data_IF_531462912281
#
_entry.id   IF_531462912281
#
_cell.length_a   1.000
_cell.length_b   1.000
_cell.length_c   1.000
_cell.angle_alpha   90.00
_cell.angle_beta   90.00
_cell.angle_gamma   90.00
#
_symmetry.space_group_name_H-M   'P 1'
#
loop_
_entity.id
_entity.type
_entity.pdbx_description
1 polymer ?
#
# COMPACT_ATOMS: atom_id res chain seq x y z
N UNK A 1 -35.04 35.91 -20.86
CA UNK A 1 -33.34 36.06 -19.91
C UNK A 1 -34.33 35.90 -18.49
N UNK A 2 -33.61 34.90 -17.84
CA UNK A 2 -32.70 34.21 -17.77
C UNK A 2 -33.08 32.84 -16.86
N UNK A 3 -32.72 31.70 -17.35
CA UNK A 3 -33.34 30.43 -16.62
C UNK A 3 -32.48 30.00 -14.89
N UNK A 4 -33.30 29.02 -14.04
CA UNK A 4 -32.94 29.10 -12.85
C UNK A 4 -31.07 28.19 -13.09
N UNK A 5 -30.38 28.51 -11.85
CA UNK A 5 -29.69 27.41 -11.45
C UNK A 5 -29.50 27.52 -9.59
N UNK A 6 -29.83 27.59 -9.28
CA UNK A 6 -30.23 26.07 -8.13
C UNK A 6 -29.06 25.36 -7.10
N UNK A 7 -29.57 26.10 -6.16
CA UNK A 7 -28.64 25.68 -4.97
C UNK A 7 -28.26 24.60 -5.01
N UNK A 8 -26.73 24.33 -4.81
CA UNK A 8 -25.78 23.13 -3.99
C UNK A 8 -24.98 23.40 -3.01
N UNK A 9 -25.30 24.64 -1.81
CA UNK A 9 -24.67 24.73 -1.34
C UNK A 9 -24.44 23.63 0.02
N UNK A 10 -24.08 22.30 -0.48
CA UNK A 10 -23.77 20.64 0.66
C UNK A 10 -23.02 21.49 1.24
N UNK A 11 -23.63 21.13 2.80
CA UNK A 11 -22.60 21.57 4.27
C UNK A 11 -21.94 20.25 4.12
N UNK A 12 -20.74 20.08 3.28
CA UNK A 12 -20.03 19.05 3.90
C UNK A 12 -19.03 19.08 4.95
N UNK A 13 -20.07 18.55 6.34
CA UNK A 13 -19.26 18.10 7.52
C UNK A 13 -18.33 17.68 7.63
N UNK A 14 -17.04 17.97 7.31
CA UNK A 14 -16.07 16.97 7.16
C UNK A 14 -16.26 16.22 8.31
N UNK A 15 -16.01 15.69 8.45
CA UNK A 15 -16.39 14.12 9.10
C UNK A 15 -14.44 14.25 10.01
N UNK A 16 -14.28 14.89 10.90
CA UNK A 16 -13.05 14.68 11.98
C UNK A 16 -12.95 13.58 12.86
N UNK A 17 -11.94 12.83 11.82
CA UNK A 17 -11.50 11.54 12.54
C UNK A 17 -11.38 12.37 14.51
N UNK A 18 -11.90 11.52 15.15
CA UNK A 18 -11.73 11.22 16.47
C UNK A 18 -10.25 10.87 16.98
N UNK A 19 -9.49 12.06 16.77
CA UNK A 19 -7.78 11.75 17.48
C UNK A 19 -7.45 13.01 17.93
N UNK A 20 -6.75 12.83 18.61
CA UNK A 20 -6.25 14.83 19.60
C UNK A 20 -5.68 16.38 18.57
N UNK A 21 -5.71 15.76 17.25
CA UNK A 21 -5.94 16.77 16.12
C UNK A 21 -6.18 15.76 15.10
N UNK A 22 -7.67 16.28 14.35
CA UNK A 22 -8.34 15.57 13.18
C UNK A 22 -7.65 15.98 11.77
N UNK A 23 -6.83 15.16 11.63
CA UNK A 23 -6.42 15.32 10.14
C UNK A 23 -7.42 15.39 8.94
N UNK A 24 -7.29 15.84 8.02
CA UNK A 24 -8.31 16.25 7.03
C UNK A 24 -8.27 14.89 6.34
N UNK A 25 -8.83 14.03 5.90
CA UNK A 25 -8.90 12.95 4.75
C UNK A 25 -9.26 13.74 3.53
N UNK A 26 -8.63 13.44 2.57
CA UNK A 26 -8.78 13.23 0.97
C UNK A 26 -10.06 12.69 0.39
N UNK A 27 -11.07 12.58 0.59
CA UNK A 27 -12.15 12.03 0.11
C UNK A 27 -12.26 11.91 -1.61
N UNK A 28 -12.69 10.79 -2.21
CA UNK A 28 -12.77 11.25 -3.54
C UNK A 28 -13.80 12.54 -4.25
N UNK A 29 -14.65 12.64 -3.17
CA UNK A 29 -15.87 13.71 -3.45
C UNK A 29 -15.05 15.06 -3.03
N UNK A 30 -14.03 15.17 -2.09
CA UNK A 30 -13.58 16.13 -1.75
C UNK A 30 -12.11 16.47 -3.09
N UNK A 31 -11.62 15.42 -3.67
CA UNK A 31 -10.23 15.36 -4.37
C UNK A 31 -11.18 16.13 -5.98
N UNK A 32 -12.58 15.71 -5.97
CA UNK A 32 -13.33 16.05 -6.99
C UNK A 32 -13.36 17.58 -7.32
N UNK A 33 -14.25 18.03 -6.12
CA UNK A 33 -14.45 19.90 -6.23
C UNK A 33 -12.65 20.42 -5.89
N UNK A 34 -11.73 19.60 -5.01
CA UNK A 34 -9.94 20.11 -6.06
C UNK A 34 -10.15 20.74 -7.24
N UNK A 35 -10.50 19.50 -7.69
CA UNK A 35 -9.76 19.20 -9.07
C UNK A 35 -10.66 20.34 -9.93
N UNK A 36 -12.43 20.54 -10.19
CA UNK A 36 -13.13 21.15 -10.78
C UNK A 36 -12.82 22.66 -10.36
N UNK A 37 -12.30 22.85 -8.90
CA UNK A 37 -11.75 24.42 -8.60
C UNK A 37 -10.66 24.64 -8.92
N UNK A 38 -9.57 23.88 -9.46
CA UNK A 38 -8.23 24.02 -10.73
C UNK A 38 -8.92 24.35 -11.44
N UNK A 39 -9.52 23.57 -12.26
CA UNK A 39 -9.85 23.42 -13.66
C UNK A 39 -10.76 24.93 -13.85
N UNK A 40 -11.61 25.77 -12.31
CA UNK A 40 -12.11 27.20 -12.70
C UNK A 40 -11.31 28.15 -12.86
N UNK A 41 -10.10 28.02 -12.32
CA UNK A 41 -8.84 28.58 -12.08
C UNK A 41 -8.04 29.05 -12.94
N UNK A 42 -7.70 27.93 -13.88
CA UNK A 42 -7.27 27.87 -15.62
C UNK A 42 -6.41 26.93 -15.68
N UNK A 43 -5.93 26.06 -14.37
CA UNK A 43 -5.47 25.27 -14.27
C UNK A 43 -4.37 24.80 -13.38
N UNK A 44 -3.79 24.09 -13.48
CA UNK A 44 -2.24 23.78 -12.38
C UNK A 44 -1.54 24.60 -12.05
N UNK A 45 -1.07 25.59 -12.86
CA UNK A 45 0.23 26.65 -13.18
C UNK A 45 -0.65 28.25 -12.65
N UNK A 46 -2.25 28.36 -12.25
CA UNK A 46 -2.59 29.40 -12.22
C UNK A 46 -3.40 29.18 -10.65
N UNK A 47 -3.16 28.33 -10.19
CA UNK A 47 -4.20 27.56 -9.48
C UNK A 47 -3.24 27.82 -7.77
N UNK A 48 -3.92 28.88 -7.17
CA UNK A 48 -2.99 29.45 -5.88
C UNK A 48 -3.43 28.85 -4.82
N UNK A 49 -2.89 28.41 -3.58
CA UNK A 49 -3.86 27.80 -2.02
C UNK A 49 -5.06 28.95 -1.89
N UNK A 50 -4.42 30.26 -1.60
CA UNK A 50 -5.24 30.91 -1.82
C UNK A 50 -6.57 31.40 -2.40
N UNK A 51 -6.58 30.69 -3.44
CA UNK A 51 -7.86 31.15 -4.37
C UNK A 51 -8.49 29.80 -4.59
N UNK A 52 -7.69 29.05 -4.34
CA UNK A 52 -8.53 27.84 -4.69
C UNK A 52 -9.48 26.82 -3.06
N UNK A 53 -8.82 27.81 -1.98
CA UNK A 53 -9.46 27.59 -0.44
C UNK A 53 -10.94 28.97 -0.68
N UNK A 54 -10.53 29.81 -1.54
CA UNK A 54 -12.07 30.94 -1.98
C UNK A 54 -13.02 29.81 -2.88
N UNK A 55 -12.86 29.30 -3.54
CA UNK A 55 -13.78 28.60 -4.92
C UNK A 55 -14.18 27.43 -4.28
N UNK A 56 -13.54 26.72 -3.06
CA UNK A 56 -13.73 25.66 -2.67
C UNK A 56 -15.03 25.83 -1.41
N UNK A 57 -14.32 26.70 -0.40
CA UNK A 57 -15.55 27.48 0.21
C UNK A 57 -15.98 26.38 1.56
N UNK A 58 -15.28 25.70 1.60
CA UNK A 58 -15.00 24.59 2.46
C UNK A 58 -15.03 24.74 3.73
N UNK A 59 -16.25 24.70 4.81
CA UNK A 59 -15.73 25.18 6.38
C UNK A 59 -14.82 24.28 7.15
N UNK A 60 -13.83 24.90 7.95
CA UNK A 60 -12.79 23.52 8.31
C UNK A 60 -11.40 23.07 6.94
N UNK A 61 -11.65 23.65 5.69
CA UNK A 61 -10.70 23.48 4.74
C UNK A 61 -9.85 24.65 5.17
N UNK A 62 -8.46 24.31 5.48
CA UNK A 62 -7.42 25.35 5.50
C UNK A 62 -6.40 25.52 4.34
N UNK A 63 -5.44 26.35 4.29
CA UNK A 63 -4.33 26.62 3.55
C UNK A 63 -3.20 25.69 4.01
N UNK A 64 -3.46 25.07 4.92
CA UNK A 64 -2.10 24.40 4.85
C UNK A 64 -2.74 22.54 4.14
N UNK A 65 -3.84 22.48 4.39
CA UNK A 65 -4.38 21.36 3.75
C UNK A 65 -4.15 21.49 2.26
N UNK A 66 -4.49 22.52 1.94
CA UNK A 66 -4.35 22.69 0.13
C UNK A 66 -3.21 22.92 -0.40
N UNK A 67 -2.16 23.59 0.92
CA UNK A 67 -0.77 23.64 0.21
C UNK A 67 0.02 22.18 0.29
N UNK A 68 -0.40 21.39 1.38
CA UNK A 68 0.25 19.59 1.54
C UNK A 68 0.17 19.37 0.15
N UNK A 69 -1.74 19.28 -0.35
CA UNK A 69 -2.13 18.51 -1.10
C UNK A 69 -1.69 18.80 -2.85
N UNK A 70 -1.27 20.18 -2.83
CA UNK A 70 -0.37 20.86 -4.22
C UNK A 70 0.63 20.47 -3.85
N UNK A 71 1.31 20.32 -2.97
CA UNK A 71 2.87 19.70 -2.75
C UNK A 71 3.05 18.13 -3.04
N UNK A 72 1.53 17.38 -2.61
CA UNK A 72 1.97 15.73 -3.04
C UNK A 72 1.88 15.59 -3.91
N UNK A 73 0.62 16.47 -4.72
CA UNK A 73 0.33 16.33 -6.08
C UNK A 73 1.52 16.96 -7.52
N UNK A 74 2.26 17.87 -7.13
CA UNK A 74 3.56 17.97 -7.71
C UNK A 74 4.48 16.92 -7.88
N UNK A 75 4.78 16.21 -6.45
CA UNK A 75 5.76 15.22 -7.10
C UNK A 75 5.38 14.24 -8.05
N UNK A 76 3.36 13.97 -8.16
CA UNK A 76 2.74 12.77 -8.64
C UNK A 76 2.49 13.26 -10.27
N UNK A 77 2.72 14.41 -10.72
CA UNK A 77 2.19 15.08 -12.16
C UNK A 77 3.29 14.52 -12.77
N UNK A 78 4.69 14.64 -11.83
CA UNK A 78 5.99 14.46 -13.34
C UNK A 78 6.13 13.39 -13.99
N UNK A 79 4.84 12.80 -13.95
CA UNK A 79 5.21 11.36 -14.77
C UNK A 79 3.75 11.31 -15.60
N UNK A 80 3.22 12.58 -15.65
CA UNK A 80 1.74 12.50 -17.02
C UNK A 80 1.36 13.48 -17.54
N UNK A 81 1.95 14.58 -18.37
CA UNK A 81 1.78 14.84 -19.39
C UNK A 81 2.87 14.98 -20.56
N UNK A 82 2.89 14.25 -21.37
CA UNK A 82 4.02 14.85 -22.71
C UNK A 82 2.46 15.14 -23.91
N UNK A 83 2.22 15.80 -24.50
CA UNK A 83 1.60 15.98 -26.29
C UNK A 83 0.40 15.82 -26.32
N UNK A 84 -0.27 17.50 -26.68
CA UNK A 84 0.10 17.69 -27.87
C UNK A 84 -0.85 19.09 -28.29
N UNK A 85 0.05 20.09 -28.35
CA UNK A 85 0.20 21.25 -29.44
C UNK A 85 -1.00 22.44 -29.64
N UNK A 86 -0.32 23.49 -30.29
CA UNK A 86 -0.92 24.73 -30.76
C UNK A 86 -1.76 25.52 -30.44
N UNK A 87 -1.60 26.76 -30.99
CA UNK A 87 -0.74 27.67 -31.37
C UNK A 87 -0.84 29.10 -31.16
N UNK A 88 -0.20 30.02 -31.14
CA UNK A 88 0.29 31.06 -32.20
C UNK A 88 -0.39 32.89 -31.62
N UNK A 89 0.50 33.50 -31.18
CA UNK A 89 -0.03 34.86 -31.46
C UNK A 89 1.39 36.00 -30.94
N UNK A 90 1.91 36.34 -31.72
CA UNK A 90 3.00 37.40 -31.72
C UNK A 90 3.05 38.36 -30.94
N UNK A 91 3.64 38.79 -30.24
CA UNK A 91 3.54 40.28 -29.93
C UNK A 91 5.04 40.70 -29.91
N UNK A 92 5.85 42.18 -30.30
CA UNK A 92 7.29 42.27 -30.41
C UNK A 92 7.94 43.54 -29.53
N UNK A 93 9.34 43.49 -29.47
CA UNK A 93 9.37 44.85 -28.34
C UNK A 93 9.72 44.09 -26.93
N UNK A 94 11.22 44.32 -26.55
CA UNK A 94 12.54 45.50 -26.90
C UNK A 94 13.85 45.12 -26.06
N UNK A 95 14.72 44.93 -26.73
CA UNK A 95 16.21 45.45 -26.32
C UNK A 95 16.96 44.90 -25.06
N UNK A 96 18.37 44.71 -25.05
CA UNK A 96 19.49 44.84 -24.79
C UNK A 96 20.44 44.28 -23.49
N UNK A 97 21.29 43.22 -23.63
CA UNK A 97 22.02 43.09 -22.72
C UNK A 97 21.91 42.06 -21.45
N UNK A 98 22.20 41.06 -21.32
CA UNK A 98 23.84 40.68 -20.37
C UNK A 98 23.30 39.30 -20.53
N UNK A 99 25.13 39.20 -20.91
CA UNK A 99 25.26 37.31 -21.20
C UNK A 99 26.04 37.11 -19.92
N UNK A 100 25.43 36.74 -19.20
CA UNK A 100 26.01 35.97 -17.31
C UNK A 100 25.03 34.62 -17.37
N UNK A 101 26.01 33.49 -16.95
CA UNK A 101 25.41 32.30 -16.54
C UNK A 101 24.17 31.37 -17.19
N UNK A 102 24.40 30.76 -18.29
CA UNK A 102 23.68 29.51 -17.77
C UNK A 102 24.89 28.05 -18.35
N UNK A 103 25.14 27.61 -17.19
CA UNK A 103 25.50 26.07 -16.86
C UNK A 103 25.08 25.75 -15.89
N UNK A 104 23.94 25.41 -15.62
CA UNK A 104 23.69 24.58 -14.66
C UNK A 104 22.48 23.68 -15.11
N UNK A 105 21.50 24.05 -15.72
CA UNK A 105 19.93 23.28 -16.22
C UNK A 105 20.21 21.72 -16.05
N UNK A 106 21.18 21.29 -16.96
CA UNK A 106 21.90 19.67 -17.15
C UNK A 106 21.83 18.45 -16.36
N UNK A 107 22.96 19.80 -15.12
CA UNK A 107 23.19 18.99 -13.89
C UNK A 107 22.02 18.27 -13.14
N UNK A 108 21.21 19.21 -13.03
CA UNK A 108 20.00 19.46 -11.60
C UNK A 108 18.57 18.33 -11.99
N UNK A 109 18.73 17.66 -13.24
CA UNK A 109 17.69 16.85 -14.02
C UNK A 109 17.97 15.61 -13.55
N UNK A 110 19.43 15.12 -13.83
CA UNK A 110 19.85 13.95 -14.05
C UNK A 110 19.90 13.29 -12.18
N UNK A 111 20.17 14.23 -11.41
CA UNK A 111 19.95 14.00 -10.15
C UNK A 111 19.21 13.74 -9.23
N UNK A 112 17.97 14.66 -9.91
CA UNK A 112 16.81 14.25 -9.21
C UNK A 112 16.05 13.04 -9.72
N UNK A 113 16.68 12.39 -11.08
CA UNK A 113 15.71 11.18 -11.28
C UNK A 113 16.86 10.06 -10.67
N UNK A 114 18.18 10.36 -10.49
CA UNK A 114 18.78 9.27 -10.08
C UNK A 114 18.58 9.14 -8.30
N UNK A 115 18.40 10.37 -7.64
CA UNK A 115 17.82 10.05 -6.66
C UNK A 115 16.38 9.32 -6.44
N UNK A 116 15.54 9.18 -7.55
CA UNK A 116 14.32 8.49 -7.37
C UNK A 116 14.19 7.35 -7.78
N UNK A 117 15.31 7.32 -8.56
CA UNK A 117 15.66 5.52 -9.03
C UNK A 117 16.28 4.78 -7.27
N UNK A 118 16.99 5.71 -7.11
CA UNK A 118 18.12 5.23 -5.44
C UNK A 118 16.94 5.01 -4.52
N UNK A 119 15.80 5.72 -4.30
CA UNK A 119 14.91 5.31 -3.62
C UNK A 119 13.79 4.49 -3.76
N UNK A 120 13.29 4.45 -5.16
CA UNK A 120 12.47 2.97 -5.81
C UNK A 120 13.26 1.89 -5.81
N UNK A 121 14.72 1.45 -5.59
CA UNK A 121 15.13 0.96 -5.09
C UNK A 121 15.47 0.57 -4.37
N UNK A 122 15.55 1.27 -3.24
CA UNK A 122 15.66 1.11 -1.89
C UNK A 122 14.39 0.16 -1.29
N UNK A 123 13.02 0.76 -1.62
CA UNK A 123 11.86 0.12 -1.33
C UNK A 123 11.80 -0.88 -1.71
N UNK A 124 12.22 -1.21 -3.36
CA UNK A 124 12.53 -2.22 -3.96
C UNK A 124 12.82 -3.79 -2.74
N UNK A 125 14.18 -3.06 -2.70
CA UNK A 125 14.84 -4.26 -1.63
C UNK A 125 14.50 -4.46 -0.37
N UNK A 126 13.54 -3.35 0.28
CA UNK A 126 12.91 -3.58 1.23
C UNK A 126 11.63 -4.51 1.49
N UNK A 127 10.98 -4.47 0.33
CA UNK A 127 9.66 -5.48 -0.06
C UNK A 127 10.27 -6.58 0.19
N UNK A 128 11.76 -6.43 -0.75
CA UNK A 128 11.90 -8.26 -1.03
C UNK A 128 12.34 -8.74 0.32
N UNK A 129 13.25 -7.87 1.14
CA UNK A 129 13.85 -8.14 2.26
C UNK A 129 12.59 -8.44 3.25
N UNK A 130 11.38 -8.13 3.42
CA UNK A 130 10.49 -8.30 4.12
C UNK A 130 9.27 -9.54 3.63
N UNK A 131 9.61 -9.70 2.54
CA UNK A 131 8.75 -11.06 2.09
C UNK A 131 9.81 -12.26 2.21
N UNK A 132 10.92 -12.25 2.13
CA UNK A 132 12.54 -13.33 2.76
C UNK A 132 11.89 -13.65 4.15
N UNK A 133 12.17 -12.64 5.27
CA UNK A 133 11.54 -12.69 6.73
C UNK A 133 10.45 -13.46 6.62
N UNK A 134 9.55 -13.32 5.81
CA UNK A 134 8.25 -14.05 5.84
C UNK A 134 7.89 -14.96 5.70
N UNK A 135 8.83 -15.77 4.31
CA UNK A 135 9.01 -17.03 4.15
C UNK A 135 10.01 -17.51 5.12
N UNK A 136 10.92 -17.04 5.61
CA UNK A 136 11.78 -17.90 6.87
C UNK A 136 10.88 -18.08 8.06
N UNK A 137 9.90 -17.14 8.36
CA UNK A 137 9.28 -17.15 9.94
C UNK A 137 8.10 -18.69 9.16
N UNK A 138 7.72 -18.56 7.29
CA UNK A 138 6.93 -19.73 7.50
C UNK A 138 7.23 -21.12 7.61
N UNK A 139 8.95 -21.38 7.22
CA UNK A 139 9.69 -22.68 6.70
C UNK A 139 9.94 -22.95 8.43
N UNK A 140 10.43 -21.71 9.21
CA UNK A 140 10.58 -22.59 10.69
C UNK A 140 9.28 -23.47 10.98
N UNK A 141 8.17 -22.47 11.26
CA UNK A 141 6.96 -23.10 11.59
C UNK A 141 6.64 -24.58 10.92
N UNK A 142 6.85 -24.71 9.74
CA UNK A 142 6.66 -25.63 9.25
C UNK A 142 7.78 -26.77 9.89
N UNK A 143 8.86 -27.02 9.95
CA UNK A 143 9.99 -27.37 10.58
C UNK A 143 9.25 -27.91 11.63
N UNK A 144 8.78 -26.94 12.34
CA UNK A 144 8.35 -27.30 13.74
C UNK A 144 7.04 -27.87 13.59
N UNK A 145 6.24 -27.84 12.99
CA UNK A 145 4.81 -28.81 12.89
C UNK A 145 5.47 -30.28 12.10
N UNK A 146 6.53 -30.31 11.70
CA UNK A 146 7.36 -31.91 11.18
C UNK A 146 7.27 -32.05 12.60
N UNK A 147 8.80 -31.39 13.02
CA UNK A 147 9.20 -32.24 14.49
C UNK A 147 8.12 -32.46 15.11
N UNK A 148 6.98 -31.70 15.60
CA UNK A 148 6.25 -32.03 16.47
C UNK A 148 5.42 -33.32 15.85
N UNK A 149 5.20 -33.56 14.19
CA UNK A 149 4.49 -34.76 14.06
C UNK A 149 5.39 -35.94 13.69
N UNK A 150 6.45 -35.78 13.35
CA UNK A 150 7.40 -37.07 13.93
C UNK A 150 7.67 -37.36 15.26
N UNK A 151 7.47 -36.66 16.16
CA UNK A 151 7.50 -36.62 17.61
C UNK A 151 6.25 -38.06 17.99
N UNK A 152 5.17 -37.21 17.86
CA UNK A 152 3.60 -37.85 17.84
C UNK A 152 3.56 -39.14 17.01
N UNK A 153 4.14 -39.53 15.88
CA UNK A 153 4.31 -40.67 14.92
C UNK A 153 5.47 -41.89 16.18
N UNK A 154 6.40 -41.09 16.81
CA UNK A 154 7.42 -42.23 17.49
C UNK A 154 6.68 -42.38 18.69
N UNK A 155 5.77 -41.91 19.67
CA UNK A 155 5.40 -42.05 20.93
C UNK A 155 4.17 -42.66 20.71
N UNK A 156 3.52 -42.81 19.32
CA UNK A 156 2.02 -43.47 19.18
C UNK A 156 2.29 -45.22 19.06
N UNK A 157 4.03 -45.17 18.15
CA UNK A 157 3.97 -46.57 17.54
C UNK A 157 4.83 -47.01 18.58
N UNK A 158 5.33 -46.08 20.02
CA UNK A 158 6.17 -47.01 20.83
C UNK A 158 4.80 -47.63 21.94
N UNK A 159 3.82 -46.64 21.91
CA UNK A 159 2.50 -47.07 22.42
C UNK A 159 2.06 -48.69 22.06
N UNK A 160 1.96 -48.71 20.52
CA UNK A 160 1.62 -49.76 19.99
C UNK A 160 2.13 -50.85 20.44
N UNK A 161 3.58 -50.60 20.31
CA UNK A 161 4.58 -51.54 20.51
C UNK A 161 4.37 -52.33 21.72
N UNK A 162 4.48 -51.69 23.11
CA UNK A 162 4.23 -51.51 23.97
C UNK A 162 3.14 -52.56 24.13
N UNK A 163 1.84 -52.49 23.70
CA UNK A 163 0.45 -52.89 24.01
C UNK A 163 0.25 -54.16 22.80
N UNK A 164 0.91 -53.94 21.87
CA UNK A 164 1.35 -55.81 21.54
C UNK A 164 2.42 -56.56 22.01
N UNK A 165 3.06 -56.10 23.40
CA UNK A 165 3.87 -56.53 24.47
C UNK A 165 3.03 -57.47 25.76
N UNK A 166 1.22 -57.31 25.75
CA UNK A 166 0.56 -57.76 26.28
C UNK A 166 -0.18 -58.33 25.78
N UNK A 167 0.03 -59.51 26.16
CA UNK A 167 -1.23 -60.64 25.24
C UNK A 167 -2.08 -60.59 26.41
N UNK A 168 -3.04 -59.92 26.81
CA UNK A 168 -4.31 -60.17 27.46
C UNK A 168 -5.69 -59.91 27.15
N UNK A 169 -6.18 -60.56 26.43
CA UNK A 169 -7.58 -60.33 26.31
C UNK A 169 -9.29 -59.63 26.89
N UNK A 170 -8.20 -58.60 27.49
CA UNK A 170 -8.89 -57.51 28.03
C UNK A 170 -9.99 -56.55 26.78
N UNK A 171 -11.40 -56.22 26.83
CA UNK A 171 -11.90 -55.75 25.84
C UNK A 171 -11.53 -54.25 25.73
N UNK A 172 -11.18 -53.68 26.92
CA UNK A 172 -10.36 -52.49 26.69
C UNK A 172 -9.09 -52.18 26.51
N UNK A 173 -8.12 -53.80 25.98
CA UNK A 173 -7.17 -53.07 25.79
C UNK A 173 -7.21 -53.27 23.79
N UNK A 174 -8.10 -54.20 23.55
CA UNK A 174 -8.55 -54.09 22.02
C UNK A 174 -8.79 -53.26 21.75
N UNK A 175 -9.76 -52.21 22.28
CA UNK A 175 -10.48 -51.17 21.88
C UNK A 175 -9.54 -49.65 21.95
N UNK A 176 -8.90 -49.55 22.67
CA UNK A 176 -7.43 -48.77 22.77
C UNK A 176 -6.34 -48.93 22.20
N UNK A 177 -6.24 -50.20 21.28
CA UNK A 177 -5.36 -50.23 20.45
C UNK A 177 -5.92 -50.39 19.17
N UNK A 178 -7.12 -50.25 19.11
CA UNK A 178 -8.24 -49.71 17.56
C UNK A 178 -8.14 -48.60 17.46
N UNK A 179 -7.75 -47.71 18.91
CA UNK A 179 -8.36 -46.48 19.04
C UNK A 179 -6.84 -45.50 18.07
N UNK A 180 -5.40 -46.10 18.45
CA UNK A 180 -4.33 -45.96 18.40
C UNK A 180 -3.98 -46.06 17.00
N UNK A 181 -4.38 -46.90 16.58
CA UNK A 181 -4.59 -47.77 14.98
C UNK A 181 -4.81 -46.69 14.25
N UNK A 182 -6.25 -45.89 14.60
CA UNK A 182 -6.81 -44.48 14.22
C UNK A 182 -6.08 -43.39 14.07
N UNK A 183 -5.31 -43.39 15.19
CA UNK A 183 -4.93 -42.03 15.37
C UNK A 183 -3.29 -42.04 14.43
N UNK A 184 -2.30 -43.55 14.52
CA UNK A 184 -1.69 -43.48 13.94
C UNK A 184 -1.61 -43.10 12.16
N UNK A 185 -2.98 -43.50 11.88
CA UNK A 185 -3.23 -43.46 10.55
C UNK A 185 -3.55 -42.17 9.79
N UNK A 186 -4.27 -41.45 10.81
CA UNK A 186 -4.48 -39.94 10.70
C UNK A 186 -2.97 -39.03 10.78
N UNK A 187 -2.17 -39.48 11.71
CA UNK A 187 -0.94 -38.67 11.51
C UNK A 187 -0.13 -38.94 10.42
N UNK A 188 -0.27 -40.21 9.80
CA UNK A 188 0.31 -40.27 7.99
C UNK A 188 0.42 -39.66 7.36
N UNK A 189 -0.87 -39.48 6.94
CA UNK A 189 -1.64 -39.02 5.92
C UNK A 189 -1.80 -37.52 6.35
N UNK A 190 -1.61 -36.98 7.81
CA UNK A 190 -1.35 -35.17 7.50
C UNK A 190 -0.07 -34.75 7.34
N UNK A 191 1.13 -36.01 7.32
CA UNK A 191 2.32 -35.12 7.50
C UNK A 191 3.25 -35.59 6.29
N UNK A 192 2.14 -36.18 5.45
CA UNK A 192 2.87 -36.55 3.97
C UNK A 192 2.46 -35.71 2.93
N UNK A 193 1.85 -34.73 3.12
CA UNK A 193 0.74 -33.78 2.36
C UNK A 193 2.21 -32.56 2.14
N UNK A 194 3.00 -32.52 2.96
CA UNK A 194 3.91 -31.39 2.88
C UNK A 194 5.41 -31.58 2.43
N UNK A 195 5.45 -32.78 1.85
CA UNK A 195 7.06 -33.51 1.41
C UNK A 195 7.54 -33.27 0.01
N UNK A 196 6.40 -32.51 -0.69
CA UNK A 196 6.52 -32.55 -2.13
C UNK A 196 5.91 -31.21 -2.99
N UNK A 197 6.94 -30.49 -2.55
CA UNK A 197 7.26 -29.31 -3.40
C UNK A 197 8.53 -28.37 -3.13
N UNK A 198 9.43 -28.31 -3.49
CA UNK A 198 10.68 -27.30 -3.33
C UNK A 198 11.82 -28.42 -4.03
#
# INVERSE_FOLDING_TARGET
MGLLQNMQNQNMNLVLSTDAKPRLKWTPELHQRFVEAVNQLGGADKATPKSLMRVMGIHGLTLYHLKSHLQAGKSQQSENCTDIKQEDYKEIQSSDDHFDADISDETHCQINESLQIAESLQLQMEVQRKLHEQIEVQRHLQLRIEAQGKYLQTVLKKAQETLSGYSSSSVGVELAKAELTQLVSMVNNGCTSSSSQN
#
